data_IF_808888010913
#
_entry.id   IF_808888010913
#
_cell.length_a   1.000
_cell.length_b   1.000
_cell.length_c   1.000
_cell.angle_alpha   90.00
_cell.angle_beta   90.00
_cell.angle_gamma   90.00
#
_symmetry.space_group_name_H-M   'P 1'
#
loop_
_entity.id
_entity.type
_entity.pdbx_description
1 polymer ?
#
# COMPACT_ATOMS: atom_id res chain seq x y z
N UNK A 1 21.95 -4.58 13.81
CA UNK A 1 20.85 -3.20 13.19
C UNK A 1 21.97 -2.81 11.96
N UNK A 2 21.72 -3.83 11.13
CA UNK A 2 21.86 -3.23 9.67
C UNK A 2 20.62 -2.88 9.12
N UNK A 3 21.13 -1.44 8.70
CA UNK A 3 19.70 -0.89 7.59
C UNK A 3 19.78 -1.99 6.26
N UNK A 4 18.76 -2.14 6.18
CA UNK A 4 18.58 -2.94 4.52
C UNK A 4 18.25 -1.52 4.21
N UNK A 5 18.98 -1.12 3.76
CA UNK A 5 18.97 0.04 2.99
C UNK A 5 17.97 0.23 1.67
N UNK A 6 16.61 0.08 1.78
CA UNK A 6 15.31 0.20 1.15
C UNK A 6 15.65 0.77 0.10
N UNK A 7 16.48 0.18 -1.06
CA UNK A 7 16.57 1.27 -2.06
C UNK A 7 15.02 1.09 -2.91
N UNK A 8 14.06 1.92 -2.79
CA UNK A 8 12.77 1.81 -2.76
C UNK A 8 13.29 3.14 -4.24
N UNK A 9 12.29 2.71 -5.35
CA UNK A 9 12.68 3.06 -6.42
C UNK A 9 11.67 3.91 -6.40
N UNK A 10 11.40 5.14 -7.03
CA UNK A 10 10.42 5.89 -7.16
C UNK A 10 9.24 5.22 -8.45
N UNK A 11 7.93 5.06 -8.69
CA UNK A 11 7.42 4.20 -9.68
C UNK A 11 6.61 5.54 -10.50
N UNK A 12 6.71 5.80 -11.72
CA UNK A 12 6.55 6.96 -12.32
C UNK A 12 4.98 7.13 -12.16
N UNK A 13 4.04 6.04 -12.08
CA UNK A 13 2.46 6.20 -12.33
C UNK A 13 1.97 6.75 -10.70
N UNK A 14 3.18 6.27 -9.44
CA UNK A 14 2.33 6.50 -8.29
C UNK A 14 3.05 7.83 -8.25
N UNK A 15 4.34 8.42 -8.83
CA UNK A 15 4.51 10.04 -8.44
C UNK A 15 3.53 11.05 -9.40
N UNK A 16 3.22 10.14 -10.51
CA UNK A 16 2.25 11.26 -10.98
C UNK A 16 1.01 11.34 -10.38
N UNK A 17 0.34 10.10 -9.42
CA UNK A 17 -0.72 10.27 -8.69
C UNK A 17 -0.03 11.40 -7.20
N UNK A 18 1.04 10.97 -6.91
CA UNK A 18 1.51 11.99 -5.60
C UNK A 18 1.24 13.01 -6.38
N UNK A 19 1.97 13.52 -7.67
CA UNK A 19 2.12 15.31 -7.70
C UNK A 19 0.40 15.78 -8.14
N UNK A 20 -0.46 15.27 -8.90
CA UNK A 20 -1.81 15.38 -9.43
C UNK A 20 -2.75 14.76 -8.50
N UNK A 21 -2.76 13.64 -7.88
CA UNK A 21 -4.15 13.36 -7.37
C UNK A 21 -4.47 14.15 -6.69
N UNK A 22 -5.79 13.85 -5.99
CA UNK A 22 -6.67 14.27 -5.00
C UNK A 22 -7.01 13.92 -4.07
N UNK A 23 -6.78 14.86 -2.99
CA UNK A 23 -7.02 14.01 -1.74
C UNK A 23 -8.48 13.83 -1.23
N UNK A 24 -8.87 12.93 0.67
CA UNK A 24 -9.93 12.87 0.20
C UNK A 24 -10.57 14.69 0.73
N UNK A 25 -9.96 15.15 1.63
CA UNK A 25 -10.67 16.40 2.47
C UNK A 25 -10.78 17.47 1.23
N UNK A 26 -9.94 17.47 0.05
CA UNK A 26 -10.64 18.46 -1.41
C UNK A 26 -12.14 17.63 -1.98
N UNK A 27 -11.99 16.18 -2.41
CA UNK A 27 -13.55 15.99 -2.91
C UNK A 27 -14.69 15.81 -2.00
N UNK A 28 -13.97 15.94 -0.24
CA UNK A 28 -15.32 15.74 0.47
C UNK A 28 -15.39 17.10 0.40
N UNK A 29 -14.62 18.36 0.37
CA UNK A 29 -15.05 19.72 0.26
C UNK A 29 -16.31 19.87 -0.81
N UNK A 30 -15.59 19.77 -2.43
CA UNK A 30 -15.96 19.46 -3.16
C UNK A 30 -17.96 19.15 -3.47
N UNK A 31 -17.87 17.98 -2.84
CA UNK A 31 -19.46 17.44 -2.83
C UNK A 31 -19.60 17.34 -1.31
N UNK A 32 -19.80 18.18 -0.85
CA UNK A 32 -20.27 18.29 0.41
C UNK A 32 -20.77 17.62 1.03
N UNK A 33 -19.71 16.28 1.56
CA UNK A 33 -19.88 15.31 2.44
C UNK A 33 -19.08 15.82 3.60
N UNK A 34 -19.30 15.55 4.75
CA UNK A 34 -18.53 15.66 6.01
C UNK A 34 -17.87 14.40 6.68
N UNK A 35 -18.17 13.34 5.71
CA UNK A 35 -17.13 11.99 6.50
C UNK A 35 -15.52 12.25 7.12
N UNK A 36 -15.10 11.75 7.65
CA UNK A 36 -14.06 12.20 8.38
C UNK A 36 -12.87 11.28 7.65
N UNK A 37 -13.27 9.87 6.83
CA UNK A 37 -12.66 9.14 6.23
C UNK A 37 -13.01 9.29 5.20
N UNK A 38 -12.40 9.32 3.79
CA UNK A 38 -13.06 8.44 2.56
C UNK A 38 -13.53 7.20 2.83
N UNK A 39 -14.79 7.02 2.37
CA UNK A 39 -15.42 5.49 1.91
C UNK A 39 -14.61 4.44 1.50
N UNK A 40 -13.75 4.68 0.54
CA UNK A 40 -12.48 3.71 -0.18
C UNK A 40 -11.78 3.09 1.17
N UNK A 41 -11.58 4.01 2.15
CA UNK A 41 -10.61 3.35 3.52
C UNK A 41 -11.28 2.01 3.74
N UNK A 42 -12.07 1.38 4.24
CA UNK A 42 -12.81 0.11 4.62
C UNK A 42 -11.76 -1.09 3.63
N UNK A 43 -12.32 -0.43 2.52
CA UNK A 43 -12.00 -1.20 1.64
C UNK A 43 -10.31 -1.59 1.61
N UNK A 44 -9.69 -0.34 1.38
CA UNK A 44 -7.87 -0.32 1.96
C UNK A 44 -7.50 -1.26 2.71
N UNK A 45 -8.22 -1.38 3.98
CA UNK A 45 -7.95 -2.06 5.11
C UNK A 45 -8.29 -3.40 5.02
N UNK A 46 -9.41 -3.38 4.55
CA UNK A 46 -9.77 -5.17 4.14
C UNK A 46 -8.97 -5.53 3.46
N UNK A 47 -8.64 -5.23 2.09
CA UNK A 47 -7.27 -5.63 1.07
C UNK A 47 -6.16 -6.33 2.05
N UNK A 48 -5.60 -4.91 2.82
CA UNK A 48 -4.59 -5.09 3.84
C UNK A 48 -4.79 -6.63 4.36
N UNK A 49 -5.84 -6.59 4.91
CA UNK A 49 -6.32 -8.08 5.98
C UNK A 49 -6.06 -9.36 4.67
N UNK A 50 -6.48 -9.15 3.67
CA UNK A 50 -7.13 -9.94 2.72
C UNK A 50 -5.37 -10.38 2.58
N UNK A 51 -4.89 -9.49 1.86
CA UNK A 51 -3.21 -9.76 1.68
C UNK A 51 -2.13 -10.41 2.45
N UNK A 52 -2.19 -9.89 3.33
CA UNK A 52 -1.41 -10.37 5.12
C UNK A 52 -1.49 -11.92 5.70
N UNK A 53 -2.85 -12.86 4.90
CA UNK A 53 -2.52 -13.90 5.36
C UNK A 53 -3.10 -14.43 7.08
N UNK A 54 -3.24 -13.84 7.56
CA UNK A 54 -3.08 -13.40 8.86
C UNK A 54 -3.63 -14.54 9.80
N UNK A 55 -4.79 -15.03 9.03
CA UNK A 55 -5.12 -16.31 9.21
C UNK A 55 -4.84 -17.82 8.92
N UNK A 56 -3.25 -17.62 8.10
CA UNK A 56 -2.34 -18.65 8.01
C UNK A 56 -1.81 -19.14 9.27
N UNK A 57 -1.65 -20.01 9.75
CA UNK A 57 -0.74 -20.63 10.91
C UNK A 57 0.63 -20.56 10.31
N UNK A 58 1.00 -20.49 9.19
CA UNK A 58 2.09 -20.86 9.05
C UNK A 58 3.08 -19.22 8.42
N UNK A 59 2.19 -18.47 8.26
CA UNK A 59 2.34 -17.03 7.84
C UNK A 59 3.01 -16.52 9.41
N UNK A 60 1.34 -16.74 10.55
CA UNK A 60 1.57 -16.03 11.86
C UNK A 60 2.62 -16.46 12.32
N UNK A 61 3.56 -17.57 12.02
CA UNK A 61 4.50 -18.49 12.94
C UNK A 61 5.65 -18.06 12.85
N UNK A 62 6.15 -17.16 11.20
CA UNK A 62 7.26 -16.84 10.63
C UNK A 62 7.20 -15.41 10.82
N UNK A 63 6.28 -14.84 11.35
CA UNK A 63 6.28 -13.45 11.85
C UNK A 63 6.26 -12.81 13.50
N UNK A 64 6.08 -14.28 13.96
CA UNK A 64 6.83 -14.47 15.56
C UNK A 64 7.61 -14.54 15.33
N UNK A 65 8.08 -15.40 14.44
CA UNK A 65 9.68 -15.81 14.63
C UNK A 65 10.83 -14.41 14.56
N UNK A 66 9.84 -13.70 13.30
CA UNK A 66 10.44 -12.36 13.07
C UNK A 66 10.63 -11.75 14.49
N UNK A 67 9.59 -11.28 14.87
CA UNK A 67 9.08 -10.33 16.01
C UNK A 67 10.58 -10.86 17.41
N UNK A 68 11.01 -12.50 17.70
CA UNK A 68 11.60 -13.04 18.87
C UNK A 68 13.32 -12.85 18.04
N UNK A 69 13.30 -12.85 16.90
CA UNK A 69 14.71 -12.90 16.21
C UNK A 69 15.22 -14.37 15.54
N UNK A 70 13.96 -14.84 16.41
CA UNK A 70 14.44 -16.26 15.17
C UNK A 70 14.39 -16.76 14.13
N UNK A 71 14.05 -15.76 13.10
CA UNK A 71 13.87 -15.51 11.46
C UNK A 71 13.74 -14.60 11.40
N UNK A 72 15.12 -14.56 10.18
CA UNK A 72 15.01 -13.42 9.14
C UNK A 72 14.37 -12.83 8.62
N UNK A 73 13.75 -11.06 8.55
CA UNK A 73 12.78 -10.68 8.04
C UNK A 73 13.10 -11.05 6.29
N UNK A 74 14.28 -11.41 5.90
CA UNK A 74 13.97 -12.29 4.34
C UNK A 74 13.31 -13.39 4.18
N UNK A 75 12.78 -13.85 5.49
CA UNK A 75 12.90 -15.04 5.41
C UNK A 75 10.98 -15.14 5.54
N UNK A 76 10.59 -14.33 5.88
CA UNK A 76 9.32 -14.23 6.24
C UNK A 76 8.26 -13.72 4.83
N UNK A 77 9.44 -13.11 3.67
CA UNK A 77 8.80 -12.95 2.57
C UNK A 77 8.16 -13.58 1.12
N UNK A 78 8.35 -15.22 2.14
CA UNK A 78 8.22 -16.41 0.93
C UNK A 78 6.93 -16.92 1.52
N UNK A 79 6.78 -16.76 2.79
CA UNK A 79 5.44 -17.44 3.46
C UNK A 79 3.78 -17.00 2.56
N UNK A 80 4.05 -15.63 2.26
CA UNK A 80 2.12 -15.04 1.82
C UNK A 80 3.27 -14.15 0.74
N UNK A 81 2.02 -13.58 -0.38
CA UNK A 81 2.18 -12.15 -1.32
C UNK A 81 2.94 -10.98 -0.72
N UNK A 82 2.10 -10.79 0.93
CA UNK A 82 2.38 -9.90 1.21
C UNK A 82 2.41 -9.66 3.05
N UNK A 83 2.82 -10.72 4.04
CA UNK A 83 3.07 -10.58 5.53
C UNK A 83 2.96 -9.31 6.39
N UNK A 84 1.66 -9.59 6.84
CA UNK A 84 1.35 -8.20 7.62
C UNK A 84 2.25 -7.70 8.28
N UNK A 85 3.46 -7.60 9.23
CA UNK A 85 4.41 -7.19 9.52
C UNK A 85 5.26 -6.55 8.55
N UNK A 86 5.49 -6.92 7.70
CA UNK A 86 6.38 -6.89 6.37
C UNK A 86 5.64 -5.56 5.75
N UNK A 87 4.71 -6.00 5.80
CA UNK A 87 3.57 -4.69 5.02
C UNK A 87 3.97 -3.56 6.00
N UNK A 88 3.42 -3.64 7.29
CA UNK A 88 3.60 -2.13 8.28
C UNK A 88 5.03 -1.69 7.96
N UNK A 89 6.22 -2.66 7.84
CA UNK A 89 7.46 -1.73 7.99
C UNK A 89 7.62 -1.57 6.73
N UNK A 90 7.33 -2.21 5.47
CA UNK A 90 7.34 -1.07 4.24
C UNK A 90 6.59 0.17 3.90
N UNK A 91 5.44 0.02 4.96
CA UNK A 91 4.57 0.65 4.83
C UNK A 91 5.17 2.30 5.85
N UNK A 92 5.71 2.01 6.62
CA UNK A 92 6.60 2.68 7.61
C UNK A 92 7.65 3.73 6.97
N UNK A 93 8.82 2.71 6.21
CA UNK A 93 9.66 3.53 5.33
C UNK A 93 9.32 4.14 4.38
N UNK A 94 8.08 3.43 3.48
CA UNK A 94 7.61 4.14 2.20
C UNK A 94 7.02 5.74 2.64
N UNK A 95 6.02 5.75 3.80
CA UNK A 95 5.84 6.90 4.35
C UNK A 95 6.96 7.75 5.33
N UNK A 96 7.59 7.65 5.55
CA UNK A 96 8.87 8.28 5.96
C UNK A 96 9.65 8.86 4.78
N UNK A 97 9.54 8.53 3.74
CA UNK A 97 10.61 8.33 2.13
C UNK A 97 9.90 9.53 1.59
N UNK A 98 9.31 8.46 0.30
CA UNK A 98 9.39 8.59 -1.03
C UNK A 98 7.67 9.69 -0.92
N UNK A 99 6.75 8.90 0.00
CA UNK A 99 5.25 9.61 -0.10
C UNK A 99 5.10 10.48 1.95
N UNK A 100 6.28 11.26 1.95
CA UNK A 100 6.55 11.65 3.04
C UNK A 100 5.52 12.92 3.15
N UNK A 101 5.47 13.41 2.12
CA UNK A 101 4.41 14.93 2.00
C UNK A 101 3.15 14.33 1.69
N UNK A 102 2.45 13.01 1.67
CA UNK A 102 1.00 12.70 0.92
C UNK A 102 0.24 12.23 2.66
N UNK A 103 -0.60 13.41 2.47
CA UNK A 103 -1.80 13.02 3.69
C UNK A 103 -2.33 11.51 3.75
N UNK A 104 -2.53 11.10 5.03
CA UNK A 104 -3.62 9.64 5.30
C UNK A 104 -4.88 10.30 4.83
N UNK A 105 -5.46 9.12 4.24
CA UNK A 105 -5.04 7.58 4.16
C UNK A 105 -4.04 7.54 2.53
N UNK A 106 -4.22 8.84 1.95
CA UNK A 106 -4.11 8.57 0.46
C UNK A 106 -1.99 7.86 0.48
N UNK A 107 -1.57 8.33 1.93
CA UNK A 107 -0.16 8.10 1.79
C UNK A 107 0.09 6.01 2.25
N UNK A 108 -1.49 5.76 2.56
CA UNK A 108 -1.04 4.45 3.36
C UNK A 108 -1.69 3.24 1.77
N UNK A 109 -2.22 4.09 0.82
CA UNK A 109 -2.32 3.59 -0.44
C UNK A 109 -1.69 3.24 -1.31
N UNK A 110 -0.74 4.53 -0.97
CA UNK A 110 0.47 4.23 -2.44
C UNK A 110 1.48 3.34 -1.66
N UNK A 111 2.05 3.76 -0.22
CA UNK A 111 2.64 2.60 -0.25
C UNK A 111 2.40 1.50 -0.46
N UNK A 112 1.22 0.48 0.25
CA UNK A 112 1.05 -0.55 -0.37
C UNK A 112 0.65 -0.91 -1.46
N UNK A 113 0.37 -0.20 -3.03
CA UNK A 113 0.92 -0.05 -4.63
C UNK A 113 1.88 -0.71 -4.35
N UNK A 114 2.61 0.41 -3.96
CA UNK A 114 4.26 0.35 -4.72
C UNK A 114 4.89 -1.10 -3.99
N UNK A 115 4.38 -1.38 -2.83
CA UNK A 115 4.75 -2.75 -2.44
C UNK A 115 4.37 -3.93 -3.27
N UNK A 116 3.16 -3.69 -3.69
CA UNK A 116 2.75 -4.77 -4.69
C UNK A 116 3.51 -4.68 -6.06
N UNK A 117 3.83 -3.99 -6.59
CA UNK A 117 4.49 -2.97 -7.28
C UNK A 117 5.64 -4.02 -7.07
N UNK A 118 6.72 -3.47 -6.07
CA UNK A 118 8.19 -4.16 -6.02
C UNK A 118 8.19 -5.55 -5.97
N UNK A 119 7.01 -6.11 -5.63
CA UNK A 119 7.16 -7.81 -5.35
C UNK A 119 6.52 -8.49 -6.62
N UNK A 120 6.19 -7.63 -7.73
CA UNK A 120 5.40 -8.23 -9.10
C UNK A 120 4.50 -8.79 -8.56
N UNK A 121 3.89 -8.75 -8.11
CA UNK A 121 2.40 -8.89 -7.85
C UNK A 121 1.07 -7.93 -8.93
N UNK A 122 1.79 -6.44 -8.58
CA UNK A 122 0.92 -5.78 -9.86
C UNK A 122 2.02 -5.16 -10.83
N UNK A 123 1.10 -5.26 -11.92
CA UNK A 123 2.31 -4.53 -12.78
C UNK A 123 1.53 -3.00 -13.13
N UNK A 124 2.98 -1.84 -13.07
CA UNK A 124 2.44 -1.01 -13.46
C UNK A 124 2.00 -0.07 -14.75
N UNK A 125 2.24 -1.09 -15.79
CA UNK A 125 1.04 -0.78 -17.09
C UNK A 125 -0.33 -1.22 -16.75
N UNK A 126 -0.90 -2.58 -15.91
CA UNK A 126 -2.05 -2.98 -15.87
C UNK A 126 -2.82 -2.05 -14.82
N UNK A 127 -2.10 -1.62 -13.93
CA UNK A 127 -2.89 -0.80 -12.90
C UNK A 127 -3.03 0.99 -13.72
N UNK A 128 -2.45 1.09 -14.38
CA UNK A 128 -2.47 2.39 -15.19
C UNK A 128 -3.72 2.45 -16.43
N UNK A 129 -3.76 1.24 -17.18
CA UNK A 129 -4.56 0.77 -17.99
C UNK A 129 -5.93 0.27 -16.72
N UNK A 130 -6.18 -0.47 -15.93
CA UNK A 130 -7.33 -0.17 -15.10
C UNK A 130 -7.96 0.87 -14.21
N UNK A 131 -6.71 2.02 -13.81
CA UNK A 131 -7.69 3.46 -13.94
C UNK A 131 -8.17 4.16 -14.78
N UNK A 132 -7.74 3.75 -15.62
CA UNK A 132 -8.31 4.81 -17.34
C UNK A 132 -9.39 4.43 -17.29
N UNK A 133 -9.77 2.61 -17.55
CA UNK A 133 -11.23 2.07 -17.27
C UNK A 133 -11.84 2.71 -16.28
N UNK A 134 -11.51 2.63 -14.93
CA UNK A 134 -12.45 3.48 -13.89
C UNK A 134 -12.28 4.97 -14.48
N UNK A 135 -11.77 5.29 -14.77
CA UNK A 135 -11.99 6.75 -15.02
C UNK A 135 -13.19 7.06 -15.94
N UNK A 136 -12.93 6.69 -17.15
CA UNK A 136 -13.81 6.40 -18.51
C UNK A 136 -15.19 6.25 -17.49
N UNK A 137 -15.69 5.10 -17.24
CA UNK A 137 -16.58 4.58 -16.24
C UNK A 137 -17.37 5.91 -15.57
N UNK A 138 -16.51 6.17 -14.95
CA UNK A 138 -16.91 7.62 -14.33
C UNK A 138 -17.33 8.57 -14.90
N UNK A 139 -16.86 8.90 -15.84
CA UNK A 139 -17.12 9.53 -16.85
C UNK A 139 -18.04 9.65 -18.22
N UNK A 140 -18.82 8.45 -17.95
CA UNK A 140 -20.00 7.80 -18.57
C UNK A 140 -21.13 7.99 -18.38
N UNK A 141 -21.61 7.89 -16.85
CA UNK A 141 -22.05 8.04 -15.61
C UNK A 141 -23.10 9.35 -15.62
#
# INVERSE_FOLDING_TARGET
MAADESNWTPVPLLEDIKERGRVWEDLARQYGVTNPDPPWKTSLEGICEALAASSCSSATALERGWLDGSVDRNGVGAAAPLPGLERRWEEDELSETLYRDVPFPERQLLALVHSLIKRGLVKEEDLARRMDEVLQRLHSA
#
